data_IF_144036775740
#
_entry.id   IF_144036775740
#
_cell.length_a   1.000
_cell.length_b   1.000
_cell.length_c   1.000
_cell.angle_alpha   90.00
_cell.angle_beta   90.00
_cell.angle_gamma   90.00
#
_symmetry.space_group_name_H-M   'P 1'
#
loop_
_entity.id
_entity.type
_entity.pdbx_description
1 polymer ?
#
# COMPACT_ATOMS: atom_id res chain seq x y z
N UNK A 1 -11.62 19.55 15.07
CA UNK A 1 -10.31 19.08 14.85
C UNK A 1 -9.73 20.47 14.23
N UNK A 2 -8.56 20.55 14.13
CA UNK A 2 -8.03 21.77 13.35
C UNK A 2 -7.74 20.51 11.35
N UNK A 3 -8.51 21.57 11.03
CA UNK A 3 -8.36 21.54 9.64
C UNK A 3 -6.92 20.95 8.70
N UNK A 4 -5.65 21.63 9.26
CA UNK A 4 -4.60 20.80 8.99
C UNK A 4 -4.66 19.32 9.74
N UNK A 5 -5.51 18.76 10.56
CA UNK A 5 -5.22 17.82 11.44
C UNK A 5 -6.21 16.51 10.21
N UNK A 6 -6.91 16.95 9.58
CA UNK A 6 -7.51 16.21 8.51
C UNK A 6 -6.72 15.64 7.08
N UNK A 7 -5.79 16.43 6.69
CA UNK A 7 -4.86 16.66 5.64
C UNK A 7 -3.73 15.75 6.10
N UNK A 8 -3.29 15.71 7.51
CA UNK A 8 -1.75 15.11 7.98
C UNK A 8 -2.64 13.63 8.13
N UNK A 9 -3.83 13.40 8.80
CA UNK A 9 -4.08 12.20 9.01
C UNK A 9 -4.69 11.02 7.89
N UNK A 10 -5.03 11.88 6.58
CA UNK A 10 -5.43 11.31 5.04
C UNK A 10 -4.13 10.91 4.73
N UNK A 11 -2.99 11.58 4.61
CA UNK A 11 -1.28 12.11 4.12
C UNK A 11 -0.74 10.34 4.71
N UNK A 12 -1.24 10.95 6.45
CA UNK A 12 -0.37 9.65 6.93
C UNK A 12 -0.74 8.12 6.56
N UNK A 13 -2.50 8.02 6.30
CA UNK A 13 -2.88 7.09 5.81
C UNK A 13 -2.63 6.39 4.24
N UNK A 14 -2.51 7.16 3.48
CA UNK A 14 -1.73 6.80 1.82
C UNK A 14 -0.40 6.34 1.87
N UNK A 15 0.68 7.44 2.93
CA UNK A 15 2.07 6.28 2.85
C UNK A 15 1.82 5.10 3.70
N UNK A 16 1.15 4.86 4.63
CA UNK A 16 1.39 3.56 5.41
C UNK A 16 0.63 2.60 4.28
N UNK A 17 -0.03 3.14 3.38
CA UNK A 17 -1.28 1.82 2.48
C UNK A 17 -0.05 1.48 1.74
N UNK A 18 0.49 2.58 0.69
CA UNK A 18 1.75 2.41 0.22
C UNK A 18 2.71 1.62 0.95
N UNK A 19 3.34 2.34 1.79
CA UNK A 19 4.71 1.66 2.60
C UNK A 19 4.36 0.11 2.63
N UNK A 20 2.92 -0.65 3.00
CA UNK A 20 2.64 -1.77 3.57
C UNK A 20 2.75 -2.63 1.83
N UNK A 21 1.89 -2.12 0.85
CA UNK A 21 2.07 -2.36 -0.43
C UNK A 21 2.81 -2.79 -0.91
N UNK A 22 4.17 -1.91 -0.59
CA UNK A 22 5.85 -1.98 -1.38
C UNK A 22 6.45 -3.34 -0.39
N UNK A 23 6.28 -3.46 0.75
CA UNK A 23 7.05 -4.35 1.70
C UNK A 23 6.74 -5.85 1.60
N UNK A 24 5.22 -5.60 0.76
CA UNK A 24 4.52 -7.16 0.66
C UNK A 24 4.87 -7.92 -0.79
N UNK A 25 5.01 -6.48 -2.03
CA UNK A 25 6.07 -6.77 -3.41
C UNK A 25 7.42 -7.34 -2.82
N UNK A 26 8.03 -6.89 -1.79
CA UNK A 26 9.15 -7.26 -1.34
C UNK A 26 9.57 -8.53 -1.00
N UNK A 27 8.67 -9.09 0.12
CA UNK A 27 8.25 -9.88 0.85
C UNK A 27 8.31 -11.25 -0.80
N UNK A 28 7.23 -11.29 -1.71
CA UNK A 28 7.02 -11.67 -2.79
C UNK A 28 7.95 -12.10 -3.80
N UNK A 29 9.21 -11.13 -3.76
CA UNK A 29 9.93 -10.92 -4.52
C UNK A 29 11.24 -11.84 -3.95
N UNK A 30 11.45 -11.75 -2.66
CA UNK A 30 12.18 -12.38 -1.25
C UNK A 30 12.19 -13.98 -1.54
N UNK A 31 10.30 -14.23 -1.14
CA UNK A 31 10.23 -15.52 -1.17
C UNK A 31 10.51 -16.61 -2.74
N UNK A 32 10.38 -15.60 -3.77
CA UNK A 32 10.18 -16.29 -4.69
C UNK A 32 11.92 -16.68 -5.21
N UNK A 33 12.84 -16.03 -4.83
CA UNK A 33 14.53 -15.78 -5.12
C UNK A 33 14.69 -16.83 -4.30
N UNK A 34 14.23 -16.77 -2.99
CA UNK A 34 14.82 -17.75 -2.01
C UNK A 34 14.59 -19.26 -2.32
N UNK A 35 13.07 -19.53 -3.05
CA UNK A 35 12.55 -20.92 -4.20
C UNK A 35 13.33 -21.10 -4.81
N UNK A 36 14.38 -20.03 -5.74
CA UNK A 36 14.87 -20.79 -6.91
C UNK A 36 16.11 -20.79 -6.52
N UNK A 37 16.74 -20.43 -5.42
CA UNK A 37 18.20 -20.84 -5.39
C UNK A 37 17.87 -22.32 -4.79
N UNK A 38 16.72 -22.42 -3.82
CA UNK A 38 16.90 -24.13 -3.29
C UNK A 38 16.73 -24.64 -4.32
N UNK A 39 15.67 -24.41 -5.04
CA UNK A 39 15.17 -25.05 -6.25
C UNK A 39 16.90 -26.52 -7.66
N UNK A 40 17.47 -25.67 -7.18
CA UNK A 40 18.96 -26.56 -7.39
C UNK A 40 18.85 -28.06 -7.74
N UNK A 41 17.99 -28.69 -6.11
CA UNK A 41 17.81 -30.12 -6.47
C UNK A 41 16.88 -30.71 -7.48
N UNK A 42 16.30 -30.16 -8.19
CA UNK A 42 15.33 -30.77 -9.49
C UNK A 42 13.85 -30.60 -9.88
N UNK A 43 13.48 -29.12 -8.57
CA UNK A 43 12.09 -28.70 -8.59
C UNK A 43 11.58 -27.78 -9.66
N UNK A 44 10.58 -28.13 -10.64
CA UNK A 44 9.98 -27.15 -11.39
C UNK A 44 9.68 -25.67 -10.95
N UNK A 45 9.94 -24.62 -10.70
CA UNK A 45 9.76 -23.29 -10.41
C UNK A 45 9.07 -22.14 -10.98
N UNK A 46 8.11 -21.32 -10.53
CA UNK A 46 7.32 -20.32 -11.80
C UNK A 46 8.73 -19.36 -12.19
N UNK A 47 9.17 -19.17 -13.61
CA UNK A 47 10.21 -18.03 -13.75
C UNK A 47 9.79 -16.34 -13.30
N UNK A 48 8.93 -16.33 -12.58
CA UNK A 48 8.46 -14.78 -12.45
C UNK A 48 7.59 -14.78 -10.90
N UNK A 49 8.07 -13.85 -9.62
CA UNK A 49 7.61 -13.82 -8.95
C UNK A 49 5.89 -13.53 -9.20
N UNK A 50 5.25 -13.88 -8.38
CA UNK A 50 3.73 -13.86 -8.08
C UNK A 50 3.37 -12.52 -7.27
N UNK A 51 3.13 -11.14 -8.03
CA UNK A 51 2.81 -9.96 -7.65
C UNK A 51 1.84 -9.93 -6.86
N UNK A 52 1.97 -9.41 -5.35
CA UNK A 52 0.45 -9.12 -5.08
C UNK A 52 -0.40 -8.56 -5.48
N UNK A 53 -1.94 -8.85 -5.52
CA UNK A 53 -2.75 -7.41 -6.06
C UNK A 53 -2.64 -6.85 -4.98
N UNK A 54 -3.66 -5.00 -4.90
CA UNK A 54 -3.97 -4.37 -4.22
C UNK A 54 -4.95 -4.78 -2.95
N UNK A 55 -5.61 -5.76 -3.54
CA UNK A 55 -6.41 -6.17 -2.89
C UNK A 55 -6.15 -7.72 -2.08
N UNK A 56 -5.43 -8.08 -2.13
CA UNK A 56 -4.86 -9.57 -1.13
C UNK A 56 -4.72 -9.02 0.02
N UNK A 57 -4.11 -7.71 0.31
CA UNK A 57 -4.07 -7.31 1.77
C UNK A 57 -5.26 -6.28 2.04
N UNK A 58 -6.33 -6.53 3.16
CA UNK A 58 -7.15 -5.84 3.69
C UNK A 58 -6.56 -4.28 4.24
N UNK A 59 -5.52 -4.40 4.80
CA UNK A 59 -4.88 -3.15 5.63
C UNK A 59 -4.31 -1.70 4.34
N UNK A 60 -3.90 -2.41 2.92
CA UNK A 60 -3.31 -1.84 2.45
C UNK A 60 -4.66 -0.80 1.61
N UNK A 61 -5.73 -1.91 1.93
CA UNK A 61 -7.03 -1.29 0.43
C UNK A 61 -8.15 -0.62 1.94
N UNK A 62 -7.76 -0.99 2.85
CA UNK A 62 -8.37 0.38 4.29
C UNK A 62 -7.82 1.14 4.14
N UNK A 63 -6.69 1.54 4.65
CA UNK A 63 -5.54 2.56 4.77
C UNK A 63 -5.90 3.31 3.69
N UNK A 64 -5.90 3.01 2.14
CA UNK A 64 -5.93 3.38 1.18
C UNK A 64 -7.38 4.54 0.98
N UNK A 65 -8.41 3.61 0.92
CA UNK A 65 -9.66 4.22 1.54
C UNK A 65 -9.81 5.06 2.32
N UNK A 66 -9.83 4.65 3.79
CA UNK A 66 -9.34 5.68 4.60
C UNK A 66 -8.60 6.83 4.23
N UNK A 67 -7.65 6.95 3.91
CA UNK A 67 -6.82 7.95 3.52
C UNK A 67 -7.54 9.28 2.45
N UNK A 68 -7.79 8.27 1.38
CA UNK A 68 -8.65 9.22 0.38
C UNK A 68 -9.54 9.89 1.06
N UNK A 69 -10.37 9.34 1.93
CA UNK A 69 -11.56 10.02 2.24
C UNK A 69 -11.48 11.32 3.51
N UNK A 70 -10.60 10.96 4.50
CA UNK A 70 -9.57 12.34 5.35
C UNK A 70 -8.83 13.41 4.11
N UNK A 71 -8.38 12.68 3.31
CA UNK A 71 -7.34 13.65 2.37
C UNK A 71 -8.76 14.63 1.83
N UNK A 72 -9.56 13.75 1.03
CA UNK A 72 -10.72 14.31 -0.21
C UNK A 72 -11.11 15.63 1.35
N UNK A 73 -11.39 14.94 2.42
CA UNK A 73 -11.99 15.97 3.55
C UNK A 73 -11.26 17.40 3.76
N UNK A 74 -10.07 17.07 3.81
CA UNK A 74 -9.47 18.25 4.14
C UNK A 74 -9.57 18.90 3.12
N UNK A 75 -9.32 19.04 1.68
CA UNK A 75 -8.91 19.54 0.69
C UNK A 75 -10.16 20.16 0.63
N UNK A 76 -11.81 19.74 0.17
CA UNK A 76 -13.00 19.78 0.62
C UNK A 76 -12.76 21.34 1.42
N UNK A 77 -12.73 21.01 2.70
CA UNK A 77 -12.30 22.46 3.73
C UNK A 77 -11.86 23.12 3.38
N UNK A 78 -10.52 23.04 2.36
CA UNK A 78 -9.59 24.73 2.16
C UNK A 78 -10.34 25.07 0.96
N UNK A 79 -10.83 24.48 0.16
CA UNK A 79 -11.33 24.78 -0.93
C UNK A 79 -12.51 25.64 -0.63
N UNK A 80 -13.34 25.48 0.60
CA UNK A 80 -14.53 26.55 0.62
C UNK A 80 -14.34 27.59 1.08
N UNK A 81 -12.77 27.47 1.95
CA UNK A 81 -12.11 29.21 2.14
C UNK A 81 -12.04 29.94 1.46
N UNK A 82 -11.56 29.55 0.19
CA UNK A 82 -11.12 30.38 -0.73
C UNK A 82 -12.10 30.89 -2.09
N UNK A 83 -13.95 30.54 -1.20
CA UNK A 83 -14.77 31.27 -2.05
C UNK A 83 -15.39 32.15 -1.15
#
# INVERSE_FOLDING_TARGET
MKKSTYFIIGTLFLIFSGLIYTIERINSIVFWSVHRIAASGGGSYPTDPTMPSLTENFFVMAFLIIGILFFLAGLLNVLKEMK
#
